data_IF_440420836582
#
_entry.id   IF_440420836582
#
_cell.length_a   1.000
_cell.length_b   1.000
_cell.length_c   1.000
_cell.angle_alpha   90.00
_cell.angle_beta   90.00
_cell.angle_gamma   90.00
#
_symmetry.space_group_name_H-M   'P 1'
#
loop_
_entity.id
_entity.type
_entity.pdbx_description
1 polymer ?
#
# COMPACT_ATOMS: atom_id res chain seq x y z
N UNK A 1 -8.80 6.37 3.74
CA UNK A 1 -7.93 6.88 4.69
C UNK A 1 -7.90 8.46 4.80
N UNK A 2 -7.02 9.01 3.38
CA UNK A 2 -6.30 10.65 3.42
C UNK A 2 -7.67 11.11 2.64
N UNK A 3 -8.25 11.02 1.93
CA UNK A 3 -9.67 11.44 1.65
C UNK A 3 -11.12 11.50 2.62
N UNK A 4 -11.12 10.87 3.47
CA UNK A 4 -11.88 10.86 4.63
C UNK A 4 -11.50 11.73 5.44
N UNK A 5 -9.75 11.64 5.98
CA UNK A 5 -9.77 12.60 6.73
C UNK A 5 -9.44 14.50 6.27
N UNK A 6 -9.99 14.33 5.06
CA UNK A 6 -9.81 15.56 4.28
C UNK A 6 -11.59 16.02 4.50
N UNK A 7 -12.46 15.07 4.80
CA UNK A 7 -14.26 15.55 4.76
C UNK A 7 -14.37 16.28 5.84
N UNK A 8 -14.91 17.37 6.03
CA UNK A 8 -15.06 18.10 7.06
C UNK A 8 -16.26 17.41 7.82
N UNK A 9 -15.97 17.41 9.30
CA UNK A 9 -16.89 16.45 10.42
C UNK A 9 -16.93 14.90 10.30
N UNK A 10 -15.67 14.55 9.75
CA UNK A 10 -15.00 13.14 9.65
C UNK A 10 -13.67 12.93 10.03
N UNK A 11 -13.69 13.19 11.54
CA UNK A 11 -12.41 13.26 12.03
C UNK A 11 -11.31 12.10 11.90
N UNK A 12 -10.21 11.72 11.44
CA UNK A 12 -9.40 10.52 11.51
C UNK A 12 -8.38 10.95 11.78
N UNK A 13 -7.72 10.09 12.96
CA UNK A 13 -6.83 10.66 14.02
C UNK A 13 -5.53 10.30 12.70
N UNK A 14 -4.64 11.10 13.15
CA UNK A 14 -2.99 11.18 12.85
C UNK A 14 -2.65 10.12 12.56
N UNK A 15 -2.10 9.18 13.81
CA UNK A 15 -1.76 7.89 14.15
C UNK A 15 -2.28 6.55 13.07
N UNK A 16 -3.21 6.90 13.12
CA UNK A 16 -4.29 5.80 11.78
C UNK A 16 -4.30 6.00 10.34
N UNK A 17 -3.52 7.27 9.78
CA UNK A 17 -2.99 7.61 8.81
C UNK A 17 -1.80 6.96 8.87
N UNK A 18 -1.19 7.61 9.54
CA UNK A 18 0.08 6.77 9.35
C UNK A 18 0.12 5.37 9.59
N UNK A 19 -0.36 5.23 10.25
CA UNK A 19 -0.59 3.59 10.12
C UNK A 19 -0.83 3.09 9.10
N UNK A 20 -1.67 3.10 8.28
CA UNK A 20 -2.30 3.11 7.13
C UNK A 20 -0.71 2.97 6.06
N UNK A 21 -0.18 4.63 5.76
CA UNK A 21 1.06 4.70 5.29
C UNK A 21 2.04 3.62 5.67
N UNK A 22 2.30 3.05 6.74
CA UNK A 22 3.46 2.11 7.32
C UNK A 22 2.75 0.87 6.76
N UNK A 23 1.06 0.12 6.76
CA UNK A 23 1.06 -1.05 6.13
C UNK A 23 0.94 -1.16 4.87
N UNK A 24 0.59 -0.51 4.20
CA UNK A 24 1.06 -0.47 2.17
C UNK A 24 2.50 -0.97 2.18
N UNK A 25 3.64 -0.53 2.88
CA UNK A 25 4.84 -0.85 2.97
C UNK A 25 5.06 -1.81 3.52
N UNK A 26 4.38 -2.41 4.51
CA UNK A 26 4.71 -4.20 5.32
C UNK A 26 4.17 -5.27 4.38
N UNK A 27 2.37 -4.65 3.56
CA UNK A 27 1.60 -5.63 2.52
C UNK A 27 2.82 -5.86 1.50
N UNK A 28 3.49 -5.02 1.08
CA UNK A 28 4.58 -4.90 -0.58
C UNK A 28 5.66 -5.57 0.43
N UNK A 29 6.36 -5.91 1.41
CA UNK A 29 7.00 -6.85 1.89
C UNK A 29 6.76 -8.62 2.32
N UNK A 30 6.09 -8.14 2.89
CA UNK A 30 5.16 -9.68 3.10
C UNK A 30 4.52 -10.44 1.69
N UNK A 31 4.28 -9.81 0.83
CA UNK A 31 3.63 -10.17 -0.36
C UNK A 31 4.63 -11.12 -0.81
N UNK A 32 5.87 -10.15 -1.42
CA UNK A 32 7.15 -10.86 -1.82
C UNK A 32 7.60 -12.10 -0.94
N UNK A 33 8.00 -11.66 0.33
CA UNK A 33 7.79 -12.93 0.72
C UNK A 33 7.11 -13.76 0.83
N UNK A 34 5.79 -13.71 0.71
CA UNK A 34 4.62 -15.13 0.33
C UNK A 34 5.13 -15.78 -1.40
N UNK A 35 5.50 -15.06 -1.83
CA UNK A 35 6.15 -14.96 -3.39
C UNK A 35 7.26 -15.67 -3.78
N UNK A 36 7.82 -16.93 -3.17
CA UNK A 36 8.86 -17.05 -2.84
C UNK A 36 10.23 -16.16 -2.54
N UNK A 37 9.94 -15.30 -1.62
CA UNK A 37 10.99 -14.40 -1.51
C UNK A 37 11.29 -13.53 -2.80
N UNK A 38 9.82 -13.51 -3.76
CA UNK A 38 10.47 -12.64 -5.15
C UNK A 38 10.80 -13.25 -5.84
N UNK A 39 11.01 -14.51 -6.13
CA UNK A 39 11.30 -15.39 -7.39
C UNK A 39 9.66 -15.46 -8.50
N UNK A 40 8.42 -15.79 -7.60
CA UNK A 40 7.00 -15.24 -8.12
C UNK A 40 6.94 -14.43 -8.90
N UNK A 41 7.61 -12.89 -8.38
CA UNK A 41 7.39 -11.92 -8.90
C UNK A 41 6.52 -11.10 -9.79
N UNK A 42 5.54 -10.53 -10.18
CA UNK A 42 4.97 -10.07 -11.69
C UNK A 42 5.82 -9.11 -12.14
N UNK A 43 7.02 -9.01 -12.67
CA UNK A 43 7.47 -7.64 -13.10
C UNK A 43 7.11 -7.13 -13.98
N UNK A 44 6.93 -5.69 -13.68
CA UNK A 44 6.62 -4.84 -14.56
C UNK A 44 7.29 -4.88 -16.26
N UNK A 45 6.99 -4.91 -17.61
CA UNK A 45 7.00 -4.74 -18.45
C UNK A 45 6.70 -3.50 -19.58
N UNK A 46 7.74 -2.76 -19.66
CA UNK A 46 7.61 -1.33 -20.47
C UNK A 46 6.27 -1.46 -21.51
N UNK A 47 5.25 -0.46 -21.47
CA UNK A 47 4.65 -0.58 -22.84
C UNK A 47 3.16 -1.82 -22.59
N UNK A 48 3.68 -2.85 -21.81
CA UNK A 48 2.72 -4.18 -21.56
C UNK A 48 0.92 -3.43 -21.85
N UNK A 49 0.25 -2.06 -21.28
CA UNK A 49 -0.74 -1.91 -21.66
C UNK A 49 -0.62 -0.38 -22.35
N UNK A 50 -0.16 0.13 -23.48
CA UNK A 50 -0.28 1.01 -24.03
C UNK A 50 -0.98 0.71 -25.09
#
# INVERSE_FOLDING_TARGET
MVELAAQPGEPVGAAGIQYMNRLSDFLFVASRAANHNGAGDVLWVPGQNR
#
